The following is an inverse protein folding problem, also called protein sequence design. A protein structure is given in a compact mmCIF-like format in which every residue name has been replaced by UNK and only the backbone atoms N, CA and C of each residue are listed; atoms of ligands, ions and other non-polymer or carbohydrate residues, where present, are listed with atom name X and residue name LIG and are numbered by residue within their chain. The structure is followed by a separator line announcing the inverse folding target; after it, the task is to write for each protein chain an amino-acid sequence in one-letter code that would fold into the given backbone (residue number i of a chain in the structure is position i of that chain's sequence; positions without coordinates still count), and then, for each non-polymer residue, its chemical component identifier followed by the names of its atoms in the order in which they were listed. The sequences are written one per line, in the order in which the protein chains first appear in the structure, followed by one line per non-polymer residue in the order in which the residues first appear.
data_IF_394519280313
#
_entry.id   IF_394519280313
#
_cell.length_a   1.000
_cell.length_b   1.000
_cell.length_c   1.000
_cell.angle_alpha   90.00
_cell.angle_beta   90.00
_cell.angle_gamma   90.00
#
_symmetry.space_group_name_H-M   'P 1'
#
loop_
_entity.id
_entity.type
_entity.pdbx_description
1 polymer ?
#
# COMPACT_ATOMS: atom_id res chain seq x y z
N UNK A 1 13.45 -9.05 -5.44
CA UNK A 1 12.22 -7.95 -4.94
C UNK A 1 11.53 -7.58 -5.79
N UNK A 2 11.26 -7.29 -6.74
CA UNK A 2 10.55 -6.25 -7.85
C UNK A 2 9.64 -7.59 -7.85
N UNK A 3 9.83 -8.64 -8.97
CA UNK A 3 9.39 -9.67 -9.11
C UNK A 3 8.79 -10.35 -7.79
N UNK A 4 9.52 -10.82 -6.94
CA UNK A 4 8.42 -11.04 -5.81
C UNK A 4 7.47 -10.12 -5.20
N UNK A 5 7.50 -9.18 -5.52
CA UNK A 5 6.58 -8.02 -4.79
C UNK A 5 5.31 -8.01 -5.59
N UNK A 6 5.82 -7.54 -7.10
CA UNK A 6 4.64 -7.90 -7.94
C UNK A 6 3.96 -9.37 -7.68
N UNK A 7 4.59 -10.46 -7.63
CA UNK A 7 3.69 -12.08 -7.46
C UNK A 7 2.90 -12.38 -5.98
N UNK A 8 3.52 -11.23 -5.49
CA UNK A 8 2.87 -11.21 -4.04
C UNK A 8 1.79 -10.24 -3.96
N UNK A 9 1.42 -8.87 -4.59
CA UNK A 9 0.31 -8.10 -4.88
C UNK A 9 -0.26 -9.07 -5.59
N UNK A 10 0.15 -9.56 -6.60
CA UNK A 10 -0.56 -10.51 -7.71
C UNK A 10 -1.73 -11.72 -7.21
N UNK A 11 -1.06 -12.12 -6.30
CA UNK A 11 -1.80 -13.34 -5.20
C UNK A 11 -2.87 -13.23 -4.58
N UNK A 12 -3.12 -11.66 -4.31
CA UNK A 12 -3.74 -11.11 -3.18
C UNK A 12 -3.75 -11.12 -1.85
N UNK A 13 -2.56 -11.31 -1.54
CA UNK A 13 -2.09 -11.62 0.08
C UNK A 13 -2.60 -9.85 0.14
N UNK A 14 -2.81 -9.64 1.37
CA UNK A 14 -3.24 -8.26 2.34
C UNK A 14 -1.80 -7.68 2.13
N UNK A 15 -0.81 -7.33 1.52
CA UNK A 15 0.61 -6.73 1.89
C UNK A 15 0.81 -5.63 1.06
N UNK A 16 1.32 -4.33 1.40
CA UNK A 16 1.41 -3.31 0.69
C UNK A 16 2.76 -3.36 -0.35
N UNK A 17 2.54 -2.48 -1.24
CA UNK A 17 3.68 -2.34 -2.32
C UNK A 17 5.12 -2.13 -2.24
N UNK A 18 4.35 -0.59 -1.14
CA UNK A 18 5.01 0.80 -0.91
C UNK A 18 5.82 0.17 0.17
N UNK A 19 6.47 -0.31 0.90
CA UNK A 19 7.48 -0.55 1.65
C UNK A 19 8.87 -1.14 0.77
N UNK A 20 8.54 -1.76 0.05
CA UNK A 20 9.65 -2.65 -0.81
C UNK A 20 9.93 -1.94 -1.93
N UNK A 21 8.99 -0.38 -2.46
CA UNK A 21 9.59 0.30 -3.45
C UNK A 21 10.41 1.35 -2.98
N UNK A 22 10.76 1.66 -0.96
CA UNK A 22 11.56 2.42 -0.65
C UNK A 22 12.90 1.60 -1.26
N UNK A 23 12.95 0.24 -0.50
CA UNK A 23 14.04 -0.32 -0.61
C UNK A 23 14.74 -0.08 -2.06
N UNK A 24 13.89 -0.56 -2.81
CA UNK A 24 14.19 -0.94 -4.43
C UNK A 24 14.87 0.53 -4.97
N UNK A 25 14.44 1.97 -4.37
CA UNK A 25 14.75 2.91 -4.70
C UNK A 25 16.17 3.26 -3.84
N UNK A 26 16.27 3.07 -2.78
CA UNK A 26 17.83 2.51 -1.81
C UNK A 26 18.82 2.09 -2.56
N UNK A 27 18.18 0.91 -2.89
CA UNK A 27 19.27 0.35 -3.52
C UNK A 27 19.89 0.88 -5.03
N UNK A 28 18.66 1.13 -5.69
CA UNK A 28 19.14 1.99 -7.21
C UNK A 28 19.92 3.11 -6.95
N UNK A 29 19.49 3.75 -5.48
CA UNK A 29 20.59 5.04 -5.21
C UNK A 29 22.07 4.51 -4.72
N UNK A 30 22.07 3.50 -4.51
CA UNK A 30 23.54 3.09 -4.21
C UNK A 30 24.34 2.38 -4.97
N UNK A 31 23.49 1.61 -6.12
CA UNK A 31 24.46 1.25 -7.44
C UNK A 31 24.94 2.32 -8.42
N UNK A 32 23.95 3.61 -8.30
CA UNK A 32 24.35 4.89 -8.90
C UNK A 32 25.58 5.27 -8.36
N UNK A 33 25.62 5.35 -6.97
CA UNK A 33 26.67 6.13 -6.25
C UNK A 33 27.85 5.30 -6.41
N UNK A 34 27.78 4.02 -6.75
CA UNK A 34 28.93 3.14 -6.45
C UNK A 34 29.71 3.05 -8.35
N UNK A 35 29.10 3.91 -8.67
CA UNK A 35 29.25 3.82 -10.47
C UNK A 35 29.04 2.16 -11.04
N UNK A 36 28.52 1.34 -10.40
CA UNK A 36 27.81 0.21 -10.95
C UNK A 36 27.99 -0.82 -10.10
N UNK A 37 27.87 -1.99 -10.47
CA UNK A 37 27.69 -3.25 -9.82
C UNK A 37 29.31 -4.06 -9.58
N UNK A 38 29.80 -3.83 -8.43
CA UNK A 38 30.98 -5.17 -8.51
C UNK A 38 31.06 -6.08 -9.01
N UNK A 39 29.91 -7.13 -8.85
CA UNK A 39 29.74 -8.23 -9.46
C UNK A 39 29.80 -8.49 -11.00
N UNK A 40 29.14 -7.38 -11.44
CA UNK A 40 29.52 -7.45 -13.02
C UNK A 40 30.72 -6.64 -13.84
N UNK A 41 31.43 -6.19 -12.89
CA UNK A 41 32.68 -5.06 -13.51
C UNK A 41 32.45 -3.82 -14.30
N UNK A 42 31.13 -3.81 -14.59
CA UNK A 42 30.68 -1.91 -15.01
C UNK A 42 30.87 -1.06 -13.90
N UNK A 43 32.13 -0.39 -14.00
CA UNK A 43 32.65 1.14 -12.93
C UNK A 43 32.37 2.13 -14.65
N UNK A 44 31.65 2.65 -14.07
CA UNK A 44 30.80 3.75 -14.74
C UNK A 44 32.39 4.92 -14.07
N UNK A 45 33.45 5.36 -14.96
CA UNK A 45 34.47 5.96 -14.42
C UNK A 45 34.02 7.77 -13.66
N UNK A 46 32.75 8.16 -14.94
CA UNK A 46 32.42 9.39 -14.33
C UNK A 46 32.07 9.83 -13.05
N UNK A 47 31.46 8.34 -12.50
CA UNK A 47 30.99 8.19 -11.09
C UNK A 47 31.48 8.13 -9.99
N UNK A 48 33.09 7.88 -10.03
CA UNK A 48 34.04 7.69 -9.18
C UNK A 48 33.62 8.94 -8.08
N UNK A 49 33.42 10.28 -8.53
CA UNK A 49 33.54 11.34 -7.55
C UNK A 49 32.78 10.95 -6.57
N UNK A 50 31.52 10.17 -6.97
CA UNK A 50 30.59 10.03 -5.47
C UNK A 50 30.31 9.09 -4.35
N UNK A 51 31.84 8.42 -4.69
CA UNK A 51 32.45 6.97 -4.27
C UNK A 51 32.63 7.20 -2.68
N UNK A 52 32.14 8.63 -2.10
CA UNK A 52 32.43 8.95 -0.45
C UNK A 52 31.20 8.45 0.24
N UNK A 53 31.52 7.70 1.47
CA UNK A 53 30.33 7.53 2.76
C UNK A 53 29.23 8.35 2.60
N UNK A 54 30.15 9.89 2.70
CA UNK A 54 28.88 10.90 3.11
C UNK A 54 28.32 11.07 1.62
N UNK A 55 28.29 11.38 0.17
CA UNK A 55 27.80 11.23 -0.85
C UNK A 55 26.93 10.27 -1.26
N UNK A 56 27.24 8.85 -0.94
CA UNK A 56 26.48 7.60 -0.60
C UNK A 56 25.52 7.88 0.18
N UNK A 57 25.69 8.49 1.47
CA UNK A 57 24.30 8.41 2.28
C UNK A 57 23.10 9.11 1.39
N UNK A 58 24.50 10.44 1.14
CA UNK A 58 22.83 11.64 0.76
C UNK A 58 22.18 10.99 -0.45
N UNK A 59 23.20 9.97 -1.52
CA UNK A 59 22.32 9.87 -2.44
C UNK A 59 20.76 8.36 -2.28
N UNK A 60 21.53 7.33 -1.47
CA UNK A 60 20.46 6.95 -0.85
C UNK A 60 19.61 7.28 0.05
N UNK A 61 19.49 8.67 0.61
CA UNK A 61 18.45 9.16 1.30
C UNK A 61 17.78 9.50 0.18
N UNK A 62 17.99 10.34 -0.99
CA UNK A 62 17.48 11.22 -2.09
C UNK A 62 16.36 9.06 -2.89
N UNK A 63 16.98 8.43 -2.83
CA UNK A 63 16.46 7.34 -3.51
C UNK A 63 15.59 6.25 -2.57
N UNK A 64 15.36 6.47 -1.32
CA UNK A 64 14.39 6.16 -0.67
C UNK A 64 13.20 7.09 -0.17
N UNK A 65 13.76 8.23 -0.59
CA UNK A 65 12.37 9.33 -0.23
C UNK A 65 11.66 9.28 -1.76
N UNK A 66 12.59 8.72 -2.95
CA UNK A 66 11.65 9.00 -4.37
C UNK A 66 11.40 8.07 -4.46
N UNK A 67 11.31 6.52 -3.73
CA UNK A 67 11.04 5.43 -3.24
C UNK A 67 9.49 6.19 -2.74
N UNK A 68 9.28 6.52 -1.71
CA UNK A 68 8.46 6.78 -0.22
C UNK A 68 7.35 7.61 -1.58
N UNK A 69 8.06 8.74 -2.45
CA UNK A 69 7.73 9.24 -3.30
C UNK A 69 6.44 8.61 -4.63
N UNK A 70 7.11 7.95 -5.24
CA UNK A 70 6.52 6.77 -6.06
C UNK A 70 5.46 6.02 -5.28
N UNK A 71 5.58 5.56 -4.69
CA UNK A 71 4.44 4.56 -3.63
C UNK A 71 3.01 5.60 -3.16
N UNK A 72 3.23 7.25 -2.49
CA UNK A 72 2.06 7.18 -2.26
C UNK A 72 2.07 8.88 -3.09
N UNK A 73 2.93 8.68 -4.16
CA UNK A 73 2.51 9.93 -5.37
C UNK A 73 3.05 11.46 -4.70
N UNK A 74 3.34 11.73 -3.73
CA UNK A 74 3.68 12.53 -2.97
C UNK A 74 4.84 12.84 -2.42
N UNK A 75 5.39 14.14 -3.40
CA UNK A 75 6.68 14.73 -3.21
C UNK A 75 6.94 15.14 -1.79
N UNK A 76 6.93 16.10 -1.35
CA UNK A 76 6.87 16.74 0.44
C UNK A 76 6.61 15.71 1.32
N UNK A 77 5.82 14.46 1.49
CA UNK A 77 5.90 13.60 1.61
C UNK A 77 6.98 12.50 1.98
N UNK A 78 7.68 12.54 0.80
CA UNK A 78 8.81 11.64 0.39
C UNK A 78 9.67 12.34 1.46
N UNK A 79 10.12 13.74 0.62
CA UNK A 79 10.99 14.41 1.28
C UNK A 79 10.87 14.31 3.22
N UNK A 80 9.40 14.89 3.58
CA UNK A 80 9.61 14.53 5.00
C UNK A 80 10.16 13.12 6.06
N UNK A 81 9.66 12.18 4.94
CA UNK A 81 10.03 10.95 5.75
C UNK A 81 11.47 10.35 5.58
N UNK A 82 12.09 10.80 4.26
CA UNK A 82 13.49 10.90 4.85
C UNK A 82 14.22 11.80 5.99
N UNK A 83 13.44 12.52 6.11
CA UNK A 83 14.38 13.54 7.38
C UNK A 83 13.58 13.39 8.40
N UNK A 84 12.70 12.37 8.56
CA UNK A 84 12.30 12.06 10.14
C UNK A 84 12.96 10.16 10.23
N UNK A 85 13.02 9.79 9.40
CA UNK A 85 13.25 8.23 9.22
C UNK A 85 14.91 7.88 8.81
N UNK A 86 15.46 8.89 7.72
CA UNK A 86 16.41 8.42 7.13
C UNK A 86 17.94 9.32 7.36
N UNK A 87 17.79 10.41 7.72
CA UNK A 87 18.29 11.40 7.97
C UNK A 87 19.17 12.07 9.30
N UNK A 88 19.76 11.86 10.05
CA UNK A 88 20.26 11.97 11.36
C UNK A 88 20.28 13.24 11.97
N UNK A 89 21.02 14.64 10.48
CA UNK A 89 21.12 15.67 10.25
C UNK A 89 20.96 16.80 9.53
N UNK A 90 20.57 17.50 9.63
CA UNK A 90 19.60 18.36 8.55
C UNK A 90 20.65 19.10 8.03
N UNK A 91 20.58 19.35 6.24
CA UNK A 91 21.48 20.23 5.55
C UNK A 91 20.74 20.79 4.54
N UNK A 92 20.46 22.47 4.35
CA UNK A 92 19.64 22.53 3.68
C UNK A 92 19.91 22.17 1.78
N UNK A 93 21.47 21.84 1.78
CA UNK A 93 21.84 21.47 -0.11
C UNK A 93 21.05 19.98 0.37
N UNK A 94 20.75 18.97 1.24
CA UNK A 94 20.49 17.62 1.16
C UNK A 94 18.61 17.96 0.71
N UNK A 95 17.77 18.90 1.75
CA UNK A 95 16.75 19.20 1.33
C UNK A 95 16.54 19.72 -0.38
N UNK A 96 17.06 20.38 -0.82
CA UNK A 96 16.86 20.60 -1.74
C UNK A 96 17.14 19.48 -3.17
N UNK A 97 17.97 18.62 -2.86
CA UNK A 97 18.55 17.35 -3.78
C UNK A 97 17.40 16.30 -3.40
N UNK A 98 16.55 16.28 -2.47
CA UNK A 98 15.68 14.87 -2.29
C UNK A 98 14.05 15.71 -2.49
N UNK A 99 14.14 17.05 -2.91
CA UNK A 99 12.74 17.68 -3.53
C UNK A 99 12.96 17.60 -5.02
N UNK A 100 13.92 17.91 -4.98
CA UNK A 100 14.02 18.37 -6.48
C UNK A 100 14.12 16.36 -7.38
N UNK A 101 14.41 15.03 -6.74
CA UNK A 101 14.52 13.83 -6.86
C UNK A 101 13.16 13.63 -7.16
N UNK A 102 12.66 13.82 -5.77
CA UNK A 102 11.01 13.43 -5.91
C UNK A 102 9.80 14.29 -6.35
N UNK A 103 10.27 15.42 -6.80
CA UNK A 103 9.68 16.31 -8.00
C UNK A 103 9.62 15.27 -9.26
N UNK A 104 10.93 15.36 -9.71
CA UNK A 104 11.29 15.40 -10.96
C UNK A 104 10.76 13.35 -11.15
N UNK A 105 10.48 12.39 -10.18
CA UNK A 105 9.24 11.38 -10.02
C UNK A 105 8.14 11.51 -9.69
N UNK A 106 7.60 12.58 -9.47
CA UNK A 106 6.09 12.85 -9.84
C UNK A 106 5.94 13.13 -11.46
N UNK A 107 6.64 14.00 -11.77
CA UNK A 107 6.74 14.04 -13.17
C UNK A 107 6.78 13.66 -14.15
N UNK A 108 7.79 12.63 -13.67
CA UNK A 108 7.89 11.41 -14.80
C UNK A 108 6.57 9.98 -14.88
N UNK A 109 6.08 10.24 -13.29
CA UNK A 109 4.97 9.40 -13.48
C UNK A 109 3.47 9.46 -13.69
N UNK A 110 3.27 10.97 -13.54
CA UNK A 110 2.49 11.76 -13.97
C UNK A 110 2.25 11.97 -15.64
N UNK A 111 3.51 12.06 -16.34
CA UNK A 111 3.76 11.57 -17.61
C UNK A 111 3.61 10.29 -18.47
N UNK A 112 3.74 9.21 -18.04
CA UNK A 112 3.93 8.00 -17.70
C UNK A 112 1.81 7.65 -17.69
N UNK A 113 1.76 8.38 -16.87
CA UNK A 113 0.32 7.62 -16.70
C UNK A 113 -0.55 8.45 -17.65
N UNK A 114 -0.04 9.85 -18.43
CA UNK A 114 -1.02 10.32 -19.26
C UNK A 114 -1.12 9.83 -20.38
N UNK A 115 0.43 9.02 -20.78
CA UNK A 115 0.54 8.15 -21.87
C UNK A 115 -0.39 7.15 -22.02
N UNK A 116 -0.70 6.45 -21.02
CA UNK A 116 -0.81 5.51 -20.66
C UNK A 116 -2.83 5.59 -20.12
N UNK A 117 -2.96 6.62 -19.98
CA UNK A 117 -4.84 7.04 -20.31
C UNK A 117 -4.98 7.09 -21.77
N UNK A 118 -4.35 7.23 -22.65
CA UNK A 118 -4.75 7.17 -24.43
C UNK A 118 -5.53 5.68 -24.61
N UNK A 119 -5.34 4.93 -23.58
CA UNK A 119 -6.07 3.06 -23.89
C UNK A 119 -4.65 2.25 -24.40
N UNK A 120 -3.61 2.66 -24.42
CA UNK A 120 -2.60 1.67 -24.92
C UNK A 120 -1.76 1.08 -23.86
N UNK A 121 -2.05 1.47 -22.21
CA UNK A 121 -1.31 0.60 -21.57
C UNK A 121 -2.49 -0.67 -20.76
N UNK A 122 -3.86 -0.28 -21.18
CA UNK A 122 -5.07 -0.71 -20.06
C UNK A 122 -5.07 0.05 -18.91
N UNK A 123 -5.22 -1.02 -17.52
CA UNK A 123 -5.73 -0.35 -16.20
C UNK A 123 -4.45 0.20 -15.59
N UNK A 124 -2.93 0.49 -16.79
CA UNK A 124 -1.71 1.11 -15.89
C UNK A 124 -2.57 3.02 -15.95
N UNK A 125 -2.90 3.06 -16.79
CA UNK A 125 -3.78 4.07 -16.93
C UNK A 125 -5.04 4.99 -15.69
N UNK A 126 -5.30 3.85 -15.19
CA UNK A 126 -6.59 3.86 -14.27
C UNK A 126 -5.77 4.07 -13.22
N UNK A 127 -5.75 5.24 -12.33
CA UNK A 127 -5.27 5.76 -11.11
C UNK A 127 -5.27 7.14 -10.92
N UNK A 128 -5.98 7.86 -10.44
CA UNK A 128 -6.05 9.15 -10.06
C UNK A 128 -4.27 9.68 -9.40
N UNK A 129 -3.99 11.17 -9.56
CA UNK A 129 -2.69 11.37 -9.31
C UNK A 129 -2.53 11.93 -7.60
N UNK A 130 -3.79 11.38 -6.74
CA UNK A 130 -4.19 11.72 -5.55
C UNK A 130 -5.27 10.24 -5.20
N UNK A 131 -4.82 9.81 -4.07
CA UNK A 131 -4.80 8.58 -3.78
C UNK A 131 -6.47 8.65 -3.07
N UNK A 132 -6.29 9.56 -2.19
CA UNK A 132 -7.43 10.33 -1.34
C UNK A 132 -7.64 11.42 -2.04
N UNK A 133 -8.66 11.61 -3.11
CA UNK A 133 -9.35 12.31 -3.52
C UNK A 133 -10.97 12.72 -2.80
N UNK A 134 -10.55 13.78 -2.10
CA UNK A 134 -12.09 14.30 -1.32
C UNK A 134 -12.56 15.37 -2.07
N UNK A 135 -12.28 15.54 -2.94
CA UNK A 135 -12.80 16.69 -3.67
C UNK A 135 -14.35 16.98 -4.28
N UNK A 136 -15.10 17.02 -3.75
CA UNK A 136 -16.20 18.10 -3.80
C UNK A 136 -17.10 18.34 -2.36
N UNK A 137 -16.59 17.95 -1.34
CA UNK A 137 -17.72 18.25 -0.41
C UNK A 137 -16.42 18.98 0.68
N UNK A 138 -17.59 20.29 1.32
CA UNK A 138 -16.67 21.00 1.85
C UNK A 138 -17.17 20.53 3.40
N UNK A 139 -16.42 19.77 4.06
CA UNK A 139 -16.35 19.34 5.28
C UNK A 139 -15.97 20.36 6.34
N UNK A 140 -16.73 20.91 6.77
CA UNK A 140 -16.33 21.97 8.05
C UNK A 140 -16.45 21.69 9.34
N UNK A 141 -15.33 21.23 10.05
CA UNK A 141 -14.89 21.06 11.04
C UNK A 141 -15.11 22.04 11.93
N UNK A 142 -16.31 21.64 13.25
CA UNK A 142 -16.13 22.45 14.49
C UNK A 142 -15.02 22.29 15.35
N UNK A 143 -14.90 22.85 16.46
CA UNK A 143 -14.10 22.81 17.72
C UNK A 143 -14.69 21.58 18.70
N UNK A 144 -15.87 21.18 18.37
CA UNK A 144 -16.43 20.40 19.25
C UNK A 144 -16.31 18.61 18.65
N UNK A 145 -15.75 18.67 16.89
CA UNK A 145 -15.15 17.56 16.40
C UNK A 145 -14.15 17.43 16.84
N UNK A 146 -13.03 18.33 17.36
CA UNK A 146 -12.03 17.95 18.01
C UNK A 146 -12.03 16.82 18.71
N UNK A 147 -12.82 16.73 19.44
CA UNK A 147 -12.63 16.05 20.60
C UNK A 147 -13.32 14.80 20.37
N UNK A 148 -13.87 14.18 18.80
CA UNK A 148 -13.91 13.27 18.16
C UNK A 148 -12.95 12.28 17.31
N UNK A 149 -12.11 13.61 16.74
CA UNK A 149 -10.77 13.32 16.35
C UNK A 149 -9.93 12.82 17.08
N UNK A 150 -10.03 13.35 18.69
CA UNK A 150 -8.86 13.07 19.35
C UNK A 150 -9.06 11.47 19.92
N UNK A 151 -10.09 11.30 20.16
CA UNK A 151 -11.05 10.29 20.89
C UNK A 151 -10.32 9.08 19.65
N UNK A 152 -11.01 9.18 18.48
CA UNK A 152 -10.66 8.05 17.34
C UNK A 152 -9.10 8.18 16.92
N UNK A 153 -8.08 8.78 17.78
CA UNK A 153 -6.65 8.97 17.64
C UNK A 153 -6.22 8.45 18.56
N UNK A 154 -6.66 8.25 19.83
CA UNK A 154 -6.24 7.30 21.41
C UNK A 154 -6.94 6.25 20.95
N UNK A 155 -8.14 5.62 20.11
CA UNK A 155 -8.59 4.29 20.26
C UNK A 155 -7.43 3.53 18.94
N UNK A 156 -6.62 4.56 18.02
CA UNK A 156 -6.17 4.06 16.90
C UNK A 156 -5.11 3.76 17.85
N UNK A 157 -4.52 4.51 18.61
CA UNK A 157 -2.80 4.19 19.45
C UNK A 157 -3.42 2.90 19.67
N UNK A 158 -4.25 2.61 20.40
CA UNK A 158 -4.55 1.53 21.66
C UNK A 158 -4.64 0.33 21.10
N UNK A 159 -5.18 0.00 19.89
CA UNK A 159 -5.19 -0.69 19.02
C UNK A 159 -3.99 -0.91 17.81
N UNK A 160 -3.29 0.38 17.66
CA UNK A 160 -2.14 -0.40 17.15
C UNK A 160 -0.83 -0.72 17.88
N UNK A 161 -0.86 -0.29 19.45
CA UNK A 161 0.18 -0.63 19.96
C UNK A 161 -0.22 -2.52 20.57
N UNK A 162 -2.10 -2.80 20.61
CA UNK A 162 -2.00 -4.40 20.88
C UNK A 162 -1.50 -4.99 19.43
N UNK A 163 -2.17 -4.28 18.26
CA UNK A 163 -1.77 -5.23 17.09
C UNK A 163 -0.04 -5.65 17.37
N UNK A 164 1.03 -4.10 17.15
CA UNK A 164 2.03 -4.57 17.63
C UNK A 164 2.65 -5.29 18.35
N UNK A 165 1.98 -5.74 19.68
CA UNK A 165 2.51 -6.48 20.81
C UNK A 165 2.24 -8.19 19.82
N UNK A 166 0.94 -8.40 19.69
CA UNK A 166 0.60 -9.42 18.79
C UNK A 166 1.57 -10.07 17.84
N UNK A 167 1.64 -8.87 17.01
CA UNK A 167 2.45 -8.95 15.28
C UNK A 167 3.67 -10.00 15.65
N UNK A 168 4.24 -9.25 17.33
CA UNK A 168 5.83 -9.49 17.65
C UNK A 168 5.96 -10.64 18.50
N UNK A 169 4.21 -11.61 18.56
CA UNK A 169 4.58 -13.06 19.49
C UNK A 169 4.43 -13.78 17.72
N UNK A 170 3.45 -13.48 16.73
CA UNK A 170 3.48 -13.87 15.46
C UNK A 170 4.66 -14.31 14.98
N UNK A 171 5.77 -12.88 14.98
CA UNK A 171 6.96 -13.19 14.31
C UNK A 171 7.65 -14.14 14.98
N UNK A 172 7.72 -13.96 16.34
CA UNK A 172 8.51 -15.27 17.41
C UNK A 172 8.40 -16.68 17.17
N UNK A 173 7.20 -16.68 16.97
CA UNK A 173 6.76 -17.95 16.06
C UNK A 173 7.00 -18.44 14.81
N UNK A 174 7.00 -17.41 13.95
CA UNK A 174 7.46 -17.53 12.52
C UNK A 174 9.28 -17.43 13.03
N UNK A 175 9.94 -17.13 13.58
CA UNK A 175 11.41 -17.18 13.36
C UNK A 175 11.75 -18.37 13.96
N UNK A 176 11.25 -19.15 14.73
CA UNK A 176 10.82 -20.75 15.39
C UNK A 176 10.76 -21.26 14.18
N UNK A 177 9.82 -21.43 13.06
CA UNK A 177 9.51 -22.12 12.38
C UNK A 177 10.49 -22.42 11.01
N UNK A 178 10.88 -20.97 10.92
CA UNK A 178 11.91 -20.28 9.79
C UNK A 178 13.42 -20.98 10.29
N UNK A 179 13.52 -20.82 11.35
CA UNK A 179 14.90 -21.82 11.92
C UNK A 179 14.99 -23.43 11.84
N UNK A 180 14.11 -24.20 11.35
CA UNK A 180 13.90 -25.29 10.74
C UNK A 180 14.16 -25.64 9.52
N UNK A 181 14.50 -24.93 8.67
CA UNK A 181 15.17 -24.73 7.51
C UNK A 181 13.89 -24.04 6.25
N UNK A 182 14.61 -23.85 4.68
CA UNK A 182 13.80 -23.34 3.68
C UNK A 182 12.78 -24.11 3.29
N UNK A 183 12.18 -25.71 3.62
CA UNK A 183 11.42 -26.06 3.48
C UNK A 183 10.46 -25.89 4.14
N UNK A 184 10.37 -25.36 5.53
CA UNK A 184 9.22 -24.93 6.92
C UNK A 184 9.18 -23.30 6.40
N UNK A 185 9.84 -22.64 5.63
CA UNK A 185 9.62 -21.57 5.28
C UNK A 185 8.96 -21.32 3.86
N UNK A 186 9.25 -22.11 3.10
CA UNK A 186 8.02 -22.11 1.94
C UNK A 186 6.74 -22.37 2.42
N UNK A 187 6.60 -23.84 3.24
CA UNK A 187 5.16 -24.12 3.50
C UNK A 187 4.51 -23.50 4.50
N UNK A 188 5.10 -22.69 5.75
CA UNK A 188 4.64 -21.55 6.22
C UNK A 188 4.16 -20.35 4.87
N UNK A 189 4.73 -20.22 4.34
CA UNK A 189 3.91 -19.28 3.06
C UNK A 189 2.98 -19.44 2.54
N UNK A 190 2.85 -20.89 1.85
CA UNK A 190 2.00 -21.24 1.57
C UNK A 190 0.83 -22.05 2.20
N UNK A 191 0.87 -21.89 3.37
CA UNK A 191 -0.59 -22.44 4.64
C UNK A 191 -1.12 -20.83 4.97
N UNK A 192 -0.16 -19.56 4.76
CA UNK A 192 -0.81 -18.39 4.99
C UNK A 192 -1.50 -18.09 3.61
N UNK A 193 -0.50 -17.85 2.76
CA UNK A 193 -1.62 -17.80 1.31
C UNK A 193 -3.07 -18.77 0.87
N UNK A 194 -2.83 -20.17 1.46
CA UNK A 194 -4.25 -21.20 1.50
C UNK A 194 -5.29 -20.02 2.91
N UNK A 195 -4.78 -20.44 3.46
CA UNK A 195 -5.34 -19.58 4.67
C UNK A 195 -6.17 -17.90 4.17
N UNK A 196 -5.71 -16.94 3.71
CA UNK A 196 -5.73 -15.95 3.02
C UNK A 196 -6.43 -15.76 1.88
N UNK A 197 -6.54 -17.26 0.63
CA UNK A 197 -7.34 -17.24 0.14
C UNK A 197 -8.74 -17.74 0.31
N UNK A 198 -8.50 -18.89 1.14
CA UNK A 198 -9.70 -19.35 2.17
C UNK A 198 -10.65 -18.24 2.95
N UNK A 199 -9.98 -17.61 3.55
CA UNK A 199 -10.74 -16.77 4.30
C UNK A 199 -11.46 -15.55 3.24
N UNK A 200 -10.60 -14.97 2.09
CA UNK A 200 -11.49 -13.83 1.36
C UNK A 200 -12.84 -14.59 0.35
N UNK A 201 -12.37 -15.95 0.00
CA UNK A 201 -13.47 -16.53 -0.68
C UNK A 201 -14.80 -16.69 0.31
N UNK A 202 -14.82 -16.98 1.67
CA UNK A 202 -15.78 -17.61 2.51
C UNK A 202 -16.30 -17.00 3.28
N UNK A 203 -15.46 -15.83 3.51
CA UNK A 203 -15.89 -14.86 4.44
C UNK A 203 -17.53 -13.57 3.93
N UNK A 204 -17.37 -13.75 2.61
CA UNK A 204 -18.68 -13.01 1.43
C UNK A 204 -19.65 -13.96 2.03
N UNK A 205 -19.72 -15.19 2.67
CA UNK A 205 -21.11 -15.49 2.38
C UNK A 205 -21.63 -15.60 3.66
N UNK A 206 -21.09 -15.05 4.80
CA UNK A 206 -21.42 -14.67 6.44
C UNK A 206 -22.35 -13.35 6.05
N UNK A 207 -22.28 -12.91 5.18
CA UNK A 207 -22.71 -11.16 4.94
C UNK A 207 -24.27 -11.42 3.95
N UNK A 208 -25.05 -11.05 4.23
CA UNK A 208 -26.66 -10.69 3.51
C UNK A 208 -26.31 -9.64 2.33
N UNK A 209 -26.85 -10.40 1.60
CA UNK A 209 -26.87 -9.21 -0.08
C UNK A 209 -27.41 -8.16 0.13
N UNK A 210 -27.15 -7.00 -0.33
CA UNK A 210 -27.48 -5.66 -0.29
C UNK A 210 -28.52 -5.02 -1.84
N UNK A 211 -29.77 -5.09 -1.72
CA UNK A 211 -30.38 -4.01 -3.25
C UNK A 211 -29.43 -2.82 -3.94
N UNK A 212 -29.00 -2.56 -4.95
CA UNK A 212 -28.58 -1.66 -5.71
C UNK A 212 -30.04 -0.68 -5.57
N UNK A 213 -29.27 0.45 -4.86
CA UNK A 213 -30.12 2.23 -5.52
C UNK A 213 -29.79 2.11 -6.49
N UNK A 214 -30.63 2.99 -7.11
CA UNK A 214 -30.64 3.81 -8.50
C UNK A 214 -29.63 5.01 -8.64
N UNK A 215 -29.99 5.22 -7.58
CA UNK A 215 -29.50 6.31 -7.06
C UNK A 215 -27.75 6.27 -7.30
N UNK A 216 -26.97 5.44 -7.34
CA UNK A 216 -25.19 4.71 -7.23
C UNK A 216 -24.93 4.53 -8.60
N UNK A 217 -25.82 5.35 -9.61
CA UNK A 217 -25.13 5.76 -10.95
C UNK A 217 -25.25 4.38 -11.82
N UNK A 218 -24.43 4.22 -13.01
CA UNK A 218 -24.95 3.41 -14.09
C UNK A 218 -24.19 1.89 -13.88
N UNK A 219 -23.97 1.79 -13.41
CA UNK A 219 -23.03 0.10 -13.08
C UNK A 219 -23.14 -0.72 -11.50
N UNK A 220 -24.24 -0.39 -11.41
CA UNK A 220 -24.87 -1.52 -10.08
C UNK A 220 -25.45 -2.79 -10.63
N UNK A 221 -24.96 -3.98 -10.18
CA UNK A 221 -23.23 -4.30 -10.28
C UNK A 221 -22.30 -4.70 -11.22
N UNK A 222 -21.68 -4.62 -10.71
CA UNK A 222 -20.23 -4.74 -11.83
C UNK A 222 -19.78 -6.58 -11.54
N UNK A 223 -19.94 -7.33 -13.02
CA UNK A 223 -19.42 -8.17 -13.22
C UNK A 223 -18.09 -8.83 -13.20
N UNK A 224 -17.32 -7.63 -13.44
CA UNK A 224 -15.89 -7.51 -13.92
C UNK A 224 -15.06 -7.75 -13.11
N UNK A 225 -13.78 -7.25 -12.60
CA UNK A 225 -12.70 -7.51 -11.68
C UNK A 225 -12.60 -5.80 -11.50
N UNK A 226 -13.15 -5.06 -12.12
CA UNK A 226 -13.30 -3.52 -11.85
C UNK A 226 -14.67 -3.20 -11.69
N UNK A 227 -14.70 -2.22 -10.64
CA UNK A 227 -16.05 -2.09 -10.62
C UNK A 227 -16.34 -1.54 -8.99
N UNK A 228 -16.98 -0.69 -8.18
CA UNK A 228 -17.35 -0.28 -6.86
C UNK A 228 -18.77 -1.28 -6.33
N UNK A 229 -19.19 -1.89 -7.16
CA UNK A 229 -19.70 -3.00 -6.46
C UNK A 229 -20.08 -4.15 -7.21
N UNK A 230 -19.50 -5.56 -6.35
CA UNK A 230 -19.38 -6.67 -6.55
C UNK A 230 -20.49 -7.54 -6.53
N UNK A 231 -21.39 -8.28 -7.55
CA UNK A 231 -22.15 -9.10 -7.11
C UNK A 231 -21.30 -10.29 -7.46
N UNK A 232 -21.34 -10.56 -5.98
CA UNK A 232 -20.73 -12.21 -5.30
C UNK A 232 -21.53 -13.06 -4.75
N UNK A 233 -22.28 -14.30 -5.35
CA UNK A 233 -23.43 -14.61 -4.50
C UNK A 233 -24.57 -14.22 -4.11
N UNK A 234 -25.08 -13.08 -5.07
CA UNK A 234 -26.16 -12.64 -4.98
C UNK A 234 -27.35 -12.45 -6.11
N UNK A 235 -28.58 -12.78 -6.15
CA UNK A 235 -29.12 -12.33 -6.97
C UNK A 235 -29.47 -11.49 -8.14
N UNK A 236 -29.63 -11.37 -9.30
CA UNK A 236 -29.28 -9.92 -10.18
C UNK A 236 -29.75 -8.95 -9.79
N UNK A 237 -29.24 -7.84 -9.55
CA UNK A 237 -29.19 -6.76 -9.06
C UNK A 237 -28.83 -6.60 -7.60
N UNK A 238 -28.47 -7.60 -7.00
CA UNK A 238 -28.27 -6.99 -5.88
C UNK A 238 -26.61 -7.16 -5.67
N UNK A 239 -25.66 -6.69 -5.03
CA UNK A 239 -24.45 -6.96 -4.42
C UNK A 239 -23.92 -7.16 -3.33
N UNK A 240 -22.89 -7.74 -2.84
CA UNK A 240 -22.02 -8.04 -1.56
C UNK A 240 -21.19 -7.08 -1.13
N UNK A 241 -21.68 -6.15 -0.36
CA UNK A 241 -20.56 -5.10 0.42
C UNK A 241 -19.43 -5.57 1.18
N UNK A 242 -18.91 -6.78 1.79
CA UNK A 242 -18.31 -7.53 2.03
C UNK A 242 -17.05 -8.41 0.98
N UNK A 243 -18.17 -8.76 -0.07
CA UNK A 243 -17.38 -8.80 -1.08
C UNK A 243 -16.98 -7.96 -2.16
N UNK A 244 -16.90 -6.91 -1.83
CA UNK A 244 -17.04 -5.53 -2.70
C UNK A 244 -15.76 -5.30 -2.28
N UNK A 245 -15.84 -4.93 -0.86
CA UNK A 245 -14.68 -4.16 -0.20
C UNK A 245 -13.00 -5.24 -0.05
N UNK A 246 -13.74 -6.69 0.42
CA UNK A 246 -12.32 -7.77 0.09
C UNK A 246 -12.02 -8.07 -0.97
N UNK A 247 -12.72 -8.15 -2.38
CA UNK A 247 -12.11 -8.28 -3.59
C UNK A 247 -11.34 -6.60 -4.29
N UNK A 248 -11.81 -5.82 -3.73
CA UNK A 248 -11.26 -4.42 -4.28
C UNK A 248 -9.76 -4.62 -4.16
N UNK A 249 -8.95 -3.79 -4.45
CA UNK A 249 -7.70 -3.78 -4.73
C UNK A 249 -7.46 -2.98 -3.30
N UNK A 250 -6.48 -3.16 -2.19
CA UNK A 250 -6.37 -2.18 -1.50
C UNK A 250 -6.53 -0.74 -1.24
N UNK A 251 -6.28 -0.31 -2.59
CA UNK A 251 -6.37 1.34 -2.87
C UNK A 251 -7.66 1.87 -2.89
N UNK A 252 -8.53 1.05 -3.86
CA UNK A 252 -9.84 0.93 -4.34
C UNK A 252 -10.87 1.11 -3.36
N UNK A 253 -10.15 -0.12 -2.10
CA UNK A 253 -11.20 -0.56 -1.21
C UNK A 253 -11.12 1.07 0.02
N UNK A 254 -10.09 1.56 0.03
CA UNK A 254 -9.38 2.96 0.93
C UNK A 254 -10.05 4.37 -0.09
N UNK A 255 -10.36 4.14 -0.97
CA UNK A 255 -11.40 4.94 -2.11
C UNK A 255 -13.00 4.53 -1.48
N UNK A 256 -13.50 3.67 -1.63
CA UNK A 256 -14.71 3.15 -1.48
C UNK A 256 -15.12 3.97 0.12
N UNK A 257 -14.13 3.40 1.00
CA UNK A 257 -14.50 3.58 2.44
C UNK A 257 -14.48 5.16 2.48
N UNK A 258 -13.68 5.90 1.69
CA UNK A 258 -13.64 7.21 2.43
C UNK A 258 -14.67 8.00 0.70
N UNK A 259 -15.64 7.47 -0.12
CA UNK A 259 -16.20 8.23 -0.70
C UNK A 259 -17.17 8.64 -0.39
N UNK A 260 -17.54 9.83 -0.17
CA UNK A 260 -18.54 10.96 0.32
C UNK A 260 -19.90 11.06 -0.45
N UNK A 261 -19.69 10.29 -2.07
CA UNK A 261 -20.93 11.05 -2.38
C UNK A 261 -22.34 9.89 -2.95
N UNK A 262 -22.03 8.71 -1.92
CA UNK A 262 -23.20 7.53 -1.58
C UNK A 262 -23.30 7.54 -0.33
N UNK A 263 -23.70 8.00 0.87
CA UNK A 263 -24.33 7.57 2.33
C UNK A 263 -25.32 6.64 2.32
N UNK A 264 -24.67 5.56 2.39
CA UNK A 264 -25.47 4.07 2.37
C UNK A 264 -24.61 3.01 1.62
N UNK A 265 -23.52 2.99 0.77
CA UNK A 265 -22.96 1.83 0.31
C UNK A 265 -22.41 0.95 1.38
N UNK A 266 -22.31 1.20 2.17
CA UNK A 266 -21.70 -0.25 3.15
C UNK A 266 -22.40 -0.43 4.17
N UNK A 267 -22.78 -0.99 4.72
CA UNK A 267 -23.45 -0.97 6.50
C UNK A 267 -22.24 -1.47 7.06
N UNK A 268 -22.61 -0.91 9.03
CA UNK A 268 -21.77 -0.83 10.04
C UNK A 268 -21.08 -2.25 10.24
N UNK A 269 -21.99 -3.06 10.03
CA UNK A 269 -21.76 -4.87 10.38
C UNK A 269 -20.77 -5.13 9.30
N UNK A 270 -20.83 -4.99 7.97
CA UNK A 270 -19.84 -5.31 7.38
C UNK A 270 -18.45 -4.40 7.55
N UNK A 271 -18.55 -3.39 7.52
CA UNK A 271 -17.24 -2.18 7.63
C UNK A 271 -16.60 -2.95 9.29
N UNK A 272 -17.44 -3.41 10.08
CA UNK A 272 -16.51 -4.11 11.06
C UNK A 272 -15.78 -5.25 11.37
N UNK A 273 -16.84 -5.92 10.69
CA UNK A 273 -16.27 -7.48 10.22
C UNK A 273 -15.02 -7.31 9.30
N UNK A 274 -15.34 -6.82 8.14
CA UNK A 274 -13.99 -6.40 7.20
C UNK A 274 -12.61 -5.81 8.23
N UNK A 275 -13.05 -4.76 8.74
CA UNK A 275 -11.75 -4.13 9.98
C UNK A 275 -10.89 -5.46 10.61
N UNK A 276 -12.09 -6.23 11.23
CA UNK A 276 -11.50 -6.87 11.94
C UNK A 276 -10.76 -8.61 11.73
N UNK A 277 -11.32 -8.74 10.28
CA UNK A 277 -10.84 -9.75 9.28
C UNK A 277 -9.42 -9.58 9.07
N UNK A 278 -9.40 -8.04 8.32
CA UNK A 278 -7.96 -7.56 7.64
C UNK A 278 -6.84 -7.15 8.76
N UNK A 279 -7.35 -6.99 9.78
CA UNK A 279 -6.41 -7.14 11.14
C UNK A 279 -5.93 -8.50 11.24
N UNK A 280 -6.84 -9.21 11.24
CA UNK A 280 -6.35 -10.76 11.16
C UNK A 280 -5.50 -11.41 9.87
N UNK A 281 -6.30 -10.69 8.70
CA UNK A 281 -5.52 -11.35 7.85
C UNK A 281 -3.76 -10.75 7.98
N UNK A 282 -3.72 -9.31 7.90
CA UNK A 282 -2.68 -8.73 8.14
C UNK A 282 -1.50 -8.95 9.19
N UNK A 283 -1.92 -9.63 10.27
CA UNK A 283 -1.17 -9.96 11.26
C UNK A 283 -0.69 -11.38 10.80
N UNK A 284 -1.37 -12.27 10.62
CA UNK A 284 -0.79 -13.51 9.41
C UNK A 284 0.23 -13.49 8.98
N UNK A 285 -0.15 -12.52 7.58
CA UNK A 285 0.31 -12.11 6.29
C UNK A 285 1.65 -11.60 6.00
N UNK A 286 1.95 -10.54 7.66
CA UNK A 286 3.13 -9.72 7.75
C UNK A 286 4.36 -10.83 8.77
N UNK A 287 5.57 -10.89 7.77
CA UNK A 287 6.72 -11.98 8.29
C UNK A 287 6.84 -13.17 8.01
N UNK A 288 6.42 -13.56 6.79
CA UNK A 288 6.00 -14.71 5.37
C UNK A 288 7.34 -14.26 4.62
N UNK A 289 7.91 -15.51 4.38
CA UNK A 289 9.19 -15.39 3.20
C UNK A 289 8.89 -14.46 1.83
N UNK A 290 7.99 -13.51 1.40
CA UNK A 290 7.79 -12.32 0.85
C UNK A 290 8.10 -11.52 0.80
N UNK A 291 8.71 -10.31 -0.12
CA UNK A 291 9.17 -9.08 -0.10
C UNK A 291 7.56 -8.01 0.02
N UNK A 292 7.36 -7.56 1.02
CA UNK A 292 6.04 -7.20 1.30
C UNK A 292 6.66 -5.91 2.40
N UNK A 293 4.96 -4.62 2.44
CA UNK A 293 5.03 -3.63 3.40
C UNK A 293 3.88 -3.35 4.02
N UNK A 294 4.05 -2.86 5.24
CA UNK A 294 2.46 -2.76 6.28
C UNK A 294 2.24 -1.45 6.03
N UNK A 295 2.39 -0.58 4.94
CA UNK A 295 1.89 0.81 5.23
C UNK A 295 0.51 0.99 4.83
N UNK A 296 -0.26 0.15 4.11
CA UNK A 296 -1.61 -0.05 3.49
C UNK A 296 -2.76 -0.82 3.56
N UNK A 297 -2.21 -1.73 4.03
CA UNK A 297 -2.97 -3.13 5.09
C UNK A 297 -3.21 -1.98 6.53
#
# INVERSE_FOLDING_TARGET
QIIGSICAVSSGLDLGKEGPLVHIGACLANLLSQGGSGRFRLRWKWLRYFNNDRDRRDLITCGASSGVCAAFRSPVGGVLFALEEVATWWRSALLWRTFFSTATVVVVLRGFIEVCRGGRCGLFGAGGLIIFDVGDVTVRYRLGDLLLVTLVGVIGGVLGALYNHVLHMVLRLYNLINDKGRMAKLALALAVCVFTSAGLYVLPFAVPCTPCDPAFGAACPATGRSGNFKQFNCPAGQYNDLATLLHATNVDATRNIFSTGTPGEFRLDSLLIFFAIYCVLGLFTFGIAVPSGLFLP
#
